data_IF_094891298044
#
_entry.id   IF_094891298044
#
_cell.length_a   1.000
_cell.length_b   1.000
_cell.length_c   1.000
_cell.angle_alpha   90.00
_cell.angle_beta   90.00
_cell.angle_gamma   90.00
#
_symmetry.space_group_name_H-M   'P 1'
#
loop_
_entity.id
_entity.type
_entity.pdbx_description
1 polymer ?
#
# COMPACT_ATOMS: atom_id res chain seq x y z
N UNK A 1 20.76 -13.52 -17.26
CA UNK A 1 19.20 -13.62 -17.00
C UNK A 1 18.68 -12.29 -17.48
N UNK A 2 17.29 -13.21 -18.13
CA UNK A 2 16.80 -12.12 -18.80
C UNK A 2 16.16 -11.17 -18.16
N UNK A 3 16.45 -9.72 -17.99
CA UNK A 3 16.04 -8.17 -17.19
C UNK A 3 14.50 -8.47 -17.47
N UNK A 4 14.19 -8.68 -18.72
CA UNK A 4 12.75 -8.03 -18.99
C UNK A 4 12.05 -8.97 -18.59
N UNK A 5 12.08 -10.22 -18.72
CA UNK A 5 11.73 -11.27 -18.15
C UNK A 5 10.82 -11.27 -16.85
N UNK A 6 11.75 -10.83 -15.80
CA UNK A 6 11.86 -10.76 -14.61
C UNK A 6 11.22 -9.27 -14.41
N UNK A 7 11.20 -8.35 -14.78
CA UNK A 7 10.80 -7.08 -14.90
C UNK A 7 9.09 -7.22 -15.47
N UNK A 8 9.05 -7.65 -16.14
CA UNK A 8 7.61 -8.13 -17.03
C UNK A 8 7.09 -9.25 -15.84
N UNK A 9 7.82 -10.11 -15.79
CA UNK A 9 7.55 -11.34 -14.44
C UNK A 9 6.79 -10.78 -13.02
N UNK A 10 7.51 -9.36 -12.82
CA UNK A 10 6.97 -8.96 -11.16
C UNK A 10 5.41 -8.23 -11.57
N UNK A 11 5.66 -7.49 -12.60
CA UNK A 11 4.41 -6.47 -13.10
C UNK A 11 3.26 -7.60 -13.16
N UNK A 12 3.49 -9.07 -14.04
CA UNK A 12 2.32 -9.74 -14.22
C UNK A 12 1.97 -10.24 -12.73
N UNK A 13 2.95 -10.21 -11.71
CA UNK A 13 3.05 -11.32 -10.67
C UNK A 13 2.12 -10.23 -9.64
N UNK A 14 2.27 -9.16 -9.67
CA UNK A 14 1.04 -8.41 -8.56
C UNK A 14 -0.49 -8.49 -9.30
N UNK A 15 -0.35 -8.24 -10.39
CA UNK A 15 -1.78 -8.01 -11.14
C UNK A 15 -2.86 -8.95 -10.34
N UNK A 16 -3.17 -10.44 -10.22
CA UNK A 16 -3.77 -11.22 -9.34
C UNK A 16 -4.23 -10.36 -8.02
N UNK A 17 -3.14 -9.82 -7.28
CA UNK A 17 -3.55 -10.12 -6.02
C UNK A 17 -4.12 -8.82 -5.53
N UNK A 18 -4.04 -7.63 -6.89
CA UNK A 18 -4.77 -6.46 -7.04
C UNK A 18 -5.95 -6.40 -7.12
N UNK A 19 -6.46 -7.88 -8.18
CA UNK A 19 -7.75 -7.62 -8.82
C UNK A 19 -8.59 -8.60 -7.80
N UNK A 20 -7.79 -9.98 -6.99
CA UNK A 20 -8.71 -10.25 -6.04
C UNK A 20 -8.95 -9.34 -4.51
N UNK A 21 -8.11 -8.16 -4.50
CA UNK A 21 -8.39 -7.15 -3.37
C UNK A 21 -9.78 -6.62 -3.94
N UNK A 22 -9.77 -5.70 -4.84
CA UNK A 22 -10.36 -4.97 -6.23
C UNK A 22 -11.89 -5.65 -6.51
N UNK A 23 -11.78 -6.66 -6.88
CA UNK A 23 -13.41 -7.17 -7.62
C UNK A 23 -13.80 -8.72 -6.25
N UNK A 24 -12.84 -9.25 -5.77
CA UNK A 24 -13.50 -9.87 -4.25
C UNK A 24 -12.81 -10.05 -3.11
N UNK A 25 -13.24 -8.66 -2.78
CA UNK A 25 -12.79 -8.47 -1.40
C UNK A 25 -13.03 -9.16 -0.37
N UNK A 26 -13.95 -9.68 -0.75
CA UNK A 26 -15.26 -10.29 0.68
C UNK A 26 -14.77 -12.24 0.40
N UNK A 27 -14.08 -12.22 -0.44
CA UNK A 27 -13.55 -13.75 -0.86
C UNK A 27 -12.83 -15.05 0.56
N UNK A 28 -13.17 -15.74 0.63
CA UNK A 28 -12.17 -16.37 1.50
C UNK A 28 -11.11 -16.74 1.35
N UNK A 29 -10.78 -17.16 0.00
CA UNK A 29 -9.82 -17.27 -0.64
C UNK A 29 -8.37 -15.67 -0.88
N UNK A 30 -9.06 -14.91 -0.73
CA UNK A 30 -8.48 -13.23 -1.15
C UNK A 30 -7.89 -13.24 0.00
N UNK A 31 -8.46 -12.86 1.08
CA UNK A 31 -8.38 -13.02 2.65
C UNK A 31 -7.16 -14.19 3.13
N UNK A 32 -7.26 -15.31 2.87
CA UNK A 32 -5.83 -16.16 3.05
C UNK A 32 -4.66 -15.83 2.26
N UNK A 33 -5.08 -15.64 0.79
CA UNK A 33 -3.39 -15.33 0.04
C UNK A 33 -3.17 -14.00 0.85
N UNK A 34 -4.04 -12.64 0.64
CA UNK A 34 -3.61 -11.31 1.18
C UNK A 34 -3.20 -11.52 2.97
N UNK A 35 -3.48 -12.08 3.64
CA UNK A 35 -3.10 -12.70 4.68
C UNK A 35 -1.92 -13.43 4.98
N UNK A 36 -1.30 -14.44 3.74
CA UNK A 36 -0.03 -14.32 3.81
C UNK A 36 1.43 -13.68 3.51
N UNK A 37 2.35 -13.75 3.88
CA UNK A 37 3.56 -12.99 3.48
C UNK A 37 3.86 -13.76 2.35
N UNK A 38 3.82 -14.44 2.00
CA UNK A 38 4.28 -15.10 0.43
C UNK A 38 4.48 -14.63 -0.46
N UNK A 39 3.77 -13.66 -1.06
CA UNK A 39 3.86 -12.67 -1.90
C UNK A 39 5.02 -11.88 -2.00
N UNK A 40 5.11 -11.10 -0.54
CA UNK A 40 5.75 -10.36 -0.80
C UNK A 40 7.23 -10.73 -0.37
N UNK A 41 7.60 -12.00 0.45
CA UNK A 41 8.53 -13.07 0.40
C UNK A 41 9.26 -12.98 -0.91
N UNK A 42 8.29 -13.88 -1.51
CA UNK A 42 8.72 -13.95 -3.51
C UNK A 42 9.21 -12.53 -4.03
N UNK A 43 8.61 -11.33 -3.32
CA UNK A 43 8.65 -9.99 -4.35
C UNK A 43 10.22 -9.45 -4.01
N UNK A 44 10.44 -9.76 -2.05
CA UNK A 44 11.10 -9.08 -1.61
C UNK A 44 12.92 -10.09 -1.91
N UNK A 45 12.91 -10.98 -1.98
CA UNK A 45 13.63 -12.03 -2.83
C UNK A 45 14.25 -11.84 -4.45
N UNK A 46 13.20 -11.23 -4.92
CA UNK A 46 13.25 -11.13 -6.31
C UNK A 46 14.38 -9.61 -6.16
N UNK A 47 13.91 -8.75 -5.57
CA UNK A 47 14.57 -7.24 -4.94
C UNK A 47 15.96 -7.39 -4.58
N UNK A 48 15.85 -8.73 -3.84
CA UNK A 48 17.42 -9.15 -3.42
C UNK A 48 18.41 -9.25 -4.27
N UNK A 49 17.84 -10.21 -5.33
CA UNK A 49 18.86 -10.73 -6.07
C UNK A 49 19.25 -9.85 -7.80
N UNK A 50 17.73 -8.58 -7.88
CA UNK A 50 18.40 -7.92 -8.37
C UNK A 50 19.08 -6.56 -8.17
N UNK A 51 18.76 -6.01 -6.53
CA UNK A 51 19.87 -4.99 -5.66
C UNK A 51 20.88 -5.37 -5.83
N UNK A 52 21.74 -6.56 -5.41
CA UNK A 52 22.83 -7.35 -5.22
C UNK A 52 23.59 -7.58 -6.62
N UNK A 53 22.76 -7.32 -7.88
CA UNK A 53 22.84 -7.66 -8.78
C UNK A 53 23.48 -6.25 -9.45
N UNK A 54 22.97 -5.06 -9.16
CA UNK A 54 22.91 -4.14 -9.09
C UNK A 54 23.93 -3.32 -8.68
N UNK A 55 24.50 -3.54 -7.47
CA UNK A 55 25.42 -3.41 -6.58
C UNK A 55 26.74 -3.04 -7.46
N UNK A 56 27.51 -1.88 -7.95
CA UNK A 56 28.65 -2.15 -8.33
C UNK A 56 29.82 -0.61 -7.27
N UNK A 57 31.01 -0.51 -7.50
CA UNK A 57 31.69 0.34 -6.35
C UNK A 57 30.42 1.99 -6.52
N UNK A 58 30.66 2.46 -7.74
CA UNK A 58 29.84 3.89 -8.01
C UNK A 58 28.37 3.99 -7.27
N UNK A 59 28.01 3.12 -7.97
CA UNK A 59 26.65 3.07 -7.29
C UNK A 59 26.42 2.33 -5.63
N UNK A 60 27.37 2.29 -5.12
CA UNK A 60 27.74 2.07 -3.48
C UNK A 60 27.85 3.40 -3.05
N UNK A 61 29.21 3.97 -3.63
CA UNK A 61 29.16 5.56 -3.21
C UNK A 61 27.94 6.30 -3.46
N UNK A 62 27.11 6.09 -4.71
CA UNK A 62 26.59 7.21 -4.72
C UNK A 62 25.07 7.10 -3.53
N UNK A 63 24.95 5.76 -3.14
CA UNK A 63 23.75 5.57 -2.34
C UNK A 63 24.55 5.99 -1.00
N UNK A 64 25.85 5.80 -0.68
CA UNK A 64 25.88 6.44 0.68
C UNK A 64 26.20 7.88 0.62
N UNK A 65 25.99 8.63 -0.40
CA UNK A 65 26.38 10.35 -0.47
C UNK A 65 25.54 10.69 -1.70
N UNK A 66 23.84 10.29 -0.75
CA UNK A 66 23.39 10.59 -2.33
C UNK A 66 22.52 12.01 -2.55
N UNK A 67 23.15 12.16 -3.84
CA UNK A 67 23.11 13.73 -5.20
C UNK A 67 22.16 13.53 -6.04
N UNK A 68 20.81 13.95 -6.03
CA UNK A 68 20.18 13.71 -7.36
C UNK A 68 20.54 13.58 -8.75
N UNK A 69 21.63 14.39 -8.97
CA UNK A 69 22.02 14.13 -9.96
C UNK A 69 22.68 12.66 -10.39
N UNK A 70 23.34 11.62 -9.37
CA UNK A 70 24.04 10.76 -9.23
C UNK A 70 23.04 9.61 -9.15
N UNK A 71 21.92 9.85 -8.23
CA UNK A 71 20.62 8.98 -8.29
C UNK A 71 20.36 8.65 -9.92
N UNK A 72 20.31 10.08 -10.61
CA UNK A 72 19.37 10.58 -11.46
C UNK A 72 20.09 9.70 -12.72
N UNK A 73 21.41 9.44 -12.57
CA UNK A 73 22.61 8.78 -13.52
C UNK A 73 22.12 7.37 -13.35
N UNK A 74 22.60 6.46 -12.16
CA UNK A 74 21.83 5.25 -11.62
C UNK A 74 21.14 4.52 -12.58
N UNK A 75 20.01 5.54 -12.22
CA UNK A 75 18.86 5.20 -12.97
C UNK A 75 18.25 5.01 -14.21
N UNK A 76 19.34 5.95 -14.96
CA UNK A 76 19.28 5.12 -16.39
C UNK A 76 19.79 3.80 -17.03
N UNK A 77 20.98 3.35 -15.67
CA UNK A 77 20.87 1.87 -15.95
C UNK A 77 19.90 0.80 -15.70
N UNK A 78 19.82 0.13 -16.85
CA UNK A 78 18.06 -0.64 -17.10
C UNK A 78 18.70 -1.45 -15.51
N UNK A 79 19.37 -1.92 -14.83
CA UNK A 79 19.22 -3.04 -14.10
C UNK A 79 18.72 -2.20 -12.53
N UNK A 80 19.62 -0.72 -12.43
CA UNK A 80 19.23 -0.32 -10.82
C UNK A 80 18.03 0.54 -11.33
N UNK A 81 17.09 0.44 -12.57
CA UNK A 81 15.55 1.08 -12.91
C UNK A 81 14.91 0.16 -12.38
N UNK A 82 15.49 -1.37 -12.68
CA UNK A 82 14.34 -2.68 -12.68
C UNK A 82 14.20 -2.81 -10.90
N UNK A 83 15.61 -2.82 -10.34
CA UNK A 83 16.09 -3.10 -8.81
C UNK A 83 14.54 -1.82 -8.24
N UNK A 84 14.43 -0.64 -8.78
CA UNK A 84 13.73 0.51 -8.05
C UNK A 84 12.53 0.11 -8.28
N UNK A 85 12.19 -0.30 -9.62
CA UNK A 85 10.60 -0.78 -9.96
C UNK A 85 9.83 -2.18 -9.24
N UNK A 86 10.83 -2.78 -8.80
CA UNK A 86 10.22 -4.07 -8.36
C UNK A 86 9.86 -3.55 -6.16
N UNK A 87 11.13 -2.17 -5.92
CA UNK A 87 11.44 -2.14 -4.79
C UNK A 87 9.66 -1.65 -4.92
N UNK A 88 9.28 -0.16 -5.75
CA UNK A 88 7.64 0.14 -5.63
C UNK A 88 6.47 -0.46 -5.73
N UNK A 89 6.89 -2.02 -6.99
CA UNK A 89 6.28 -2.71 -6.59
C UNK A 89 5.68 -3.59 -5.04
N UNK A 90 6.69 -3.81 -4.48
CA UNK A 90 7.07 -4.69 -3.11
C UNK A 90 6.19 -3.17 -1.86
N UNK A 91 6.20 -1.85 -2.04
CA UNK A 91 6.10 -1.24 -1.26
C UNK A 91 4.51 -0.96 -1.63
N UNK A 92 3.93 -0.71 -2.79
CA UNK A 92 2.40 -0.37 -3.54
C UNK A 92 1.36 -1.65 -2.96
N UNK A 93 2.30 -2.88 -3.18
CA UNK A 93 1.29 -4.11 -2.76
C UNK A 93 1.24 -4.53 -0.96
N UNK A 94 2.03 -3.38 -0.94
CA UNK A 94 2.21 -3.75 0.79
C UNK A 94 1.02 -3.11 1.38
N UNK A 95 1.17 -1.85 1.27
CA UNK A 95 -0.22 -0.64 1.54
C UNK A 95 -1.21 -0.91 0.75
N UNK A 96 -1.21 -1.48 -0.01
CA UNK A 96 -2.83 -2.32 -0.72
C UNK A 96 -3.36 -3.02 0.27
N UNK A 97 -2.53 -3.88 0.57
CA UNK A 97 -2.62 -5.08 1.82
C UNK A 97 -3.18 -4.50 3.03
N UNK A 98 -2.49 -3.66 3.51
CA UNK A 98 -2.78 -2.66 4.77
C UNK A 98 -4.57 -1.78 4.42
N UNK A 99 -4.16 -1.10 3.20
CA UNK A 99 -6.12 -0.48 3.27
C UNK A 99 -6.98 -1.62 2.78
N UNK A 100 -6.57 -2.85 2.09
CA UNK A 100 -7.64 -3.68 2.15
C UNK A 100 -7.73 -4.37 3.20
N UNK A 101 -7.16 -4.56 4.41
CA UNK A 101 -6.94 -5.27 5.75
C UNK A 101 -7.64 -4.55 6.50
N UNK A 102 -7.35 -2.79 6.58
CA UNK A 102 -8.18 -2.01 7.42
C UNK A 102 -9.82 -1.74 6.76
N UNK A 103 -9.88 -1.63 5.57
CA UNK A 103 -11.43 -1.96 5.13
C UNK A 103 -12.01 -2.84 5.51
N UNK A 104 -11.51 -4.13 5.56
CA UNK A 104 -12.29 -5.53 6.10
C UNK A 104 -12.81 -5.36 7.48
N UNK A 105 -11.97 -4.48 8.21
CA UNK A 105 -11.71 -4.43 9.33
C UNK A 105 -12.66 -3.36 10.07
N UNK A 106 -12.75 -2.39 9.32
CA UNK A 106 -13.99 -0.66 9.96
C UNK A 106 -14.63 -1.00 9.03
N UNK A 107 -15.35 -1.63 7.93
CA UNK A 107 -16.04 -2.35 7.05
C UNK A 107 -15.95 -0.76 5.80
N UNK A 108 -14.93 0.10 5.86
CA UNK A 108 -14.80 1.49 4.83
C UNK A 108 -14.71 1.09 3.89
N UNK A 109 -15.36 1.45 2.53
CA UNK A 109 -14.91 1.39 1.26
C UNK A 109 -13.39 1.61 0.86
N UNK A 110 -12.72 0.81 0.14
CA UNK A 110 -11.48 0.77 -0.32
C UNK A 110 -11.43 0.70 -1.36
N UNK A 111 -12.25 0.18 -2.49
CA UNK A 111 -11.72 -0.11 -3.91
C UNK A 111 -11.19 0.88 -4.71
N UNK A 112 -11.69 2.11 -4.53
CA UNK A 112 -11.24 3.96 -4.62
C UNK A 112 -9.64 3.62 -4.39
N UNK A 113 -9.47 3.58 -3.13
CA UNK A 113 -7.93 3.69 -2.96
C UNK A 113 -7.15 2.47 -3.01
N UNK A 114 -7.95 1.52 -3.36
CA UNK A 114 -6.81 0.42 -4.14
C UNK A 114 -6.96 0.50 -5.72
N UNK A 115 -7.35 0.80 -6.07
CA UNK A 115 -6.70 1.57 -7.29
C UNK A 115 -6.17 2.55 -7.69
N UNK A 116 -6.09 3.46 -6.85
CA UNK A 116 -5.62 4.72 -6.38
C UNK A 116 -4.03 4.10 -6.41
N UNK A 117 -3.99 3.31 -5.03
CA UNK A 117 -2.57 3.09 -4.78
C UNK A 117 -1.66 1.28 -5.67
N UNK A 118 -2.82 1.11 -6.88
CA UNK A 118 -1.95 0.55 -8.00
C UNK A 118 -1.14 1.17 -8.68
N UNK A 119 -1.46 2.48 -9.30
CA UNK A 119 -1.13 3.20 -9.96
C UNK A 119 -0.04 4.28 -9.51
N UNK A 120 -0.29 4.71 -8.08
CA UNK A 120 0.36 5.76 -7.18
C UNK A 120 0.22 5.18 -5.89
N UNK A 121 1.24 4.60 -5.34
CA UNK A 121 1.01 4.05 -4.11
C UNK A 121 0.69 5.03 -3.11
N UNK A 122 1.54 6.23 -2.92
CA UNK A 122 1.26 7.52 -2.08
C UNK A 122 -0.26 8.06 -2.12
N UNK A 123 -0.73 8.37 -3.31
CA UNK A 123 -2.12 8.80 -3.56
C UNK A 123 -3.63 7.47 -3.09
N UNK A 124 -2.93 6.46 -3.40
CA UNK A 124 -3.99 5.41 -2.94
C UNK A 124 -3.75 5.77 -1.26
N UNK A 125 -2.54 5.69 -0.23
CA UNK A 125 -2.87 6.00 1.23
C UNK A 125 -3.21 6.96 1.22
N UNK A 126 -2.73 8.07 0.95
CA UNK A 126 -3.37 9.38 0.97
C UNK A 126 -5.18 9.18 1.02
N UNK A 127 -5.75 8.68 0.15
CA UNK A 127 -6.89 8.80 -0.55
C UNK A 127 -7.72 7.74 0.99
N UNK A 128 -7.71 6.29 0.95
CA UNK A 128 -7.38 5.91 2.72
C UNK A 128 -7.90 6.80 3.27
N UNK A 129 -6.97 7.34 4.09
CA UNK A 129 -6.50 8.02 5.04
C UNK A 129 -7.89 9.34 4.91
N UNK A 130 -7.89 10.13 4.32
CA UNK A 130 -8.66 10.79 4.00
C UNK A 130 -10.58 10.23 4.11
N UNK A 131 -10.75 9.14 3.51
CA UNK A 131 -11.90 8.26 3.48
C UNK A 131 -12.10 8.00 4.93
N UNK A 132 -11.14 7.21 5.57
CA UNK A 132 -11.16 6.89 7.19
C UNK A 132 -11.34 8.43 7.99
N UNK A 133 -11.00 9.21 7.51
CA UNK A 133 -11.07 10.09 8.63
C UNK A 133 -12.81 10.98 8.15
N UNK A 134 -13.24 10.93 7.33
CA UNK A 134 -14.32 11.82 6.69
C UNK A 134 -15.20 10.71 7.44
N UNK A 135 -15.28 9.52 7.31
CA UNK A 135 -16.32 8.62 7.56
C UNK A 135 -16.10 8.43 8.96
N UNK A 136 -14.76 8.77 10.24
CA UNK A 136 -15.20 8.29 11.52
C UNK A 136 -15.74 9.92 11.95
N UNK A 137 -16.03 10.76 11.21
CA UNK A 137 -16.59 12.21 11.57
C UNK A 137 -17.61 12.17 11.38
N UNK A 138 -18.35 11.69 10.44
CA UNK A 138 -20.08 11.59 10.03
C UNK A 138 -20.64 10.48 10.47
N UNK A 139 -20.23 9.00 11.55
CA UNK A 139 -20.12 8.28 12.06
C UNK A 139 -20.41 8.28 13.75
N UNK A 140 -19.38 9.72 14.13
CA UNK A 140 -19.29 9.42 15.58
C UNK A 140 -20.51 10.82 16.33
N UNK A 141 -21.17 11.48 15.79
CA UNK A 141 -21.91 12.26 16.49
C UNK A 141 -23.45 11.58 15.99
N UNK A 142 -24.22 11.35 17.13
CA UNK A 142 -25.00 11.77 17.87
C UNK A 142 -25.48 11.52 19.60
N UNK A 143 -24.90 12.27 20.06
CA UNK A 143 -25.30 12.38 21.26
C UNK A 143 -24.68 13.63 22.02
N UNK A 144 -25.44 14.64 21.81
CA UNK A 144 -25.91 15.54 22.73
C UNK A 144 -26.98 15.86 23.71
N UNK A 145 -26.89 15.18 25.02
CA UNK A 145 -27.18 15.45 26.66
C UNK A 145 -28.72 15.70 26.86
N UNK A 146 -29.43 14.89 26.88
CA UNK A 146 -30.72 15.33 27.70
C UNK A 146 -30.48 15.24 29.29
N UNK A 147 -29.39 16.60 29.42
CA UNK A 147 -29.44 16.76 30.85
C UNK A 147 -29.80 18.34 30.93
N UNK A 148 -30.86 18.59 31.33
CA UNK A 148 -31.84 19.93 31.65
C UNK A 148 -32.87 19.62 32.20
N UNK A 149 -33.62 19.62 33.16
CA UNK A 149 -34.98 19.63 33.04
C UNK A 149 -35.61 19.01 34.90
N UNK A 150 -34.66 18.91 35.84
CA UNK A 150 -34.88 18.66 37.69
C UNK A 150 -35.61 20.01 37.99
N UNK A 151 -36.62 20.69 38.11
CA UNK A 151 -37.61 21.06 38.90
C UNK A 151 -38.56 20.39 39.61
N UNK A 152 -38.56 19.92 40.92
CA UNK A 152 -39.56 19.85 41.07
C UNK A 152 -39.94 20.40 42.53
N UNK A 153 -41.31 21.39 41.67
CA UNK A 153 -41.73 22.34 42.67
C UNK A 153 -42.30 21.67 43.70
N UNK A 154 -42.06 21.40 45.21
CA UNK A 154 -42.84 21.31 46.30
C UNK A 154 -44.21 20.90 46.09
N UNK A 155 -44.38 19.42 45.93
CA UNK A 155 -46.12 18.86 46.28
C UNK A 155 -46.30 19.44 47.88
N UNK A 156 -47.30 20.79 48.15
CA UNK A 156 -48.02 21.13 49.53
C UNK A 156 -49.24 20.29 49.26
#
# INVERSE_FOLDING_TARGET
MNLDLLFNGANLFVLPFWTLMIVLPKWGMTRKVIESFLPFVALAGLYLVLFVGSLNVDSAEAFANPQLADLARLFADERVMATGWVHFLVMDLFVGRWIYQEGQRTGIWTTHSLVLCLFAGPLGLLSHIVTRWVTHQFFSKPESDPATGTTDPAAL
#
